data_IF_194782883508
#
_entry.id   IF_194782883508
#
_cell.length_a   1.000
_cell.length_b   1.000
_cell.length_c   1.000
_cell.angle_alpha   90.00
_cell.angle_beta   90.00
_cell.angle_gamma   90.00
#
_symmetry.space_group_name_H-M   'P 1'
#
loop_
_entity.id
_entity.type
_entity.pdbx_description
1 polymer ?
#
# COMPACT_ATOMS: atom_id res chain seq x y z
N UNK A 1 37.15 -32.45 97.16
CA UNK A 1 37.46 -32.97 95.68
C UNK A 1 36.64 -32.71 94.49
N UNK A 2 36.32 -32.02 93.81
CA UNK A 2 35.41 -31.05 92.75
C UNK A 2 35.94 -32.04 91.50
N UNK A 3 34.82 -32.97 91.14
CA UNK A 3 34.52 -33.50 89.75
C UNK A 3 33.94 -32.61 89.12
N UNK A 4 34.49 -31.53 88.00
CA UNK A 4 33.65 -30.89 86.84
C UNK A 4 33.23 -31.75 85.53
N UNK A 5 32.03 -31.87 85.66
CA UNK A 5 31.63 -32.67 84.26
C UNK A 5 31.24 -31.63 83.34
N UNK A 6 31.96 -31.86 81.66
CA UNK A 6 32.23 -31.25 81.05
C UNK A 6 30.77 -31.78 80.12
N UNK A 7 29.48 -30.68 79.51
CA UNK A 7 29.10 -30.74 78.76
C UNK A 7 28.82 -30.73 77.37
N UNK A 8 28.79 -31.34 76.22
CA UNK A 8 29.39 -30.99 74.59
C UNK A 8 27.67 -30.71 74.48
N UNK A 9 28.04 -29.25 73.91
CA UNK A 9 26.89 -28.65 72.90
C UNK A 9 27.00 -29.18 72.17
N UNK A 10 26.05 -29.80 71.24
CA UNK A 10 26.13 -29.72 69.96
C UNK A 10 25.04 -29.10 68.78
N UNK A 11 25.58 -28.51 68.28
CA UNK A 11 25.13 -26.96 67.34
C UNK A 11 24.41 -27.95 66.40
N UNK A 12 23.12 -27.75 66.17
CA UNK A 12 22.26 -28.50 64.78
C UNK A 12 22.31 -27.14 64.25
N UNK A 13 22.65 -26.92 62.83
CA UNK A 13 22.59 -25.68 61.51
C UNK A 13 21.42 -25.92 60.91
N UNK A 14 20.68 -25.91 61.26
CA UNK A 14 19.00 -25.55 60.25
C UNK A 14 19.74 -24.84 58.96
N UNK A 15 19.87 -25.33 58.05
CA UNK A 15 19.91 -25.02 56.63
C UNK A 15 18.13 -24.43 56.03
N UNK A 16 17.66 -22.89 56.34
CA UNK A 16 16.81 -22.60 55.68
C UNK A 16 16.79 -22.50 54.49
N UNK A 17 16.45 -23.23 53.30
CA UNK A 17 16.22 -23.46 51.79
C UNK A 17 15.47 -21.93 51.88
N UNK A 18 15.71 -21.07 50.86
CA UNK A 18 14.76 -20.00 50.67
C UNK A 18 14.22 -20.58 49.31
N UNK A 19 12.69 -20.62 49.11
CA UNK A 19 12.28 -20.84 47.67
C UNK A 19 11.76 -19.49 47.56
N UNK A 20 12.36 -19.58 46.57
CA UNK A 20 12.12 -17.96 45.39
C UNK A 20 10.89 -18.91 44.53
N UNK A 21 9.98 -18.30 45.43
CA UNK A 21 8.54 -17.76 44.52
C UNK A 21 9.15 -16.87 43.22
N UNK A 22 9.25 -17.23 42.16
CA UNK A 22 8.57 -16.91 40.75
C UNK A 22 7.64 -15.78 40.94
N UNK A 23 7.55 -14.82 40.59
CA UNK A 23 6.71 -13.60 40.44
C UNK A 23 5.95 -14.13 39.16
N UNK A 24 4.89 -14.48 39.45
CA UNK A 24 3.82 -14.39 37.87
C UNK A 24 4.29 -13.53 37.08
N UNK A 25 4.80 -13.84 36.24
CA UNK A 25 4.71 -13.28 34.94
C UNK A 25 3.55 -11.86 34.85
N UNK A 26 4.19 -10.50 35.41
CA UNK A 26 2.32 -9.82 35.15
C UNK A 26 2.35 -9.69 33.75
N UNK A 27 1.28 -10.21 33.35
CA UNK A 27 0.71 -10.12 32.10
C UNK A 27 1.07 -8.57 31.26
N UNK A 28 1.49 -8.41 30.35
CA UNK A 28 1.22 -7.09 29.86
C UNK A 28 0.67 -6.80 29.49
N UNK A 29 -0.28 -5.36 30.38
CA UNK A 29 -1.49 -4.70 29.73
C UNK A 29 -1.55 -5.03 28.36
N UNK A 30 -2.99 -5.30 27.95
CA UNK A 30 -2.87 -5.27 26.19
C UNK A 30 -2.73 -3.53 26.25
N UNK A 31 -2.25 -3.40 25.32
CA UNK A 31 -1.67 -2.08 24.59
C UNK A 31 -2.99 -1.47 24.41
N UNK A 32 -3.57 -0.57 25.65
CA UNK A 32 -4.58 0.39 25.05
C UNK A 32 -4.84 1.13 23.28
N UNK A 33 -5.67 0.85 23.28
CA UNK A 33 -5.60 0.73 21.30
C UNK A 33 -5.12 2.08 21.23
N UNK A 34 -4.24 2.68 20.32
CA UNK A 34 -4.69 4.46 19.97
C UNK A 34 -5.58 4.61 19.89
N UNK A 35 -6.11 5.64 20.05
CA UNK A 35 -7.52 6.34 19.27
C UNK A 35 -7.47 6.28 17.87
N UNK A 36 -8.36 5.97 16.95
CA UNK A 36 -7.96 5.92 15.77
C UNK A 36 -8.12 7.20 15.32
N UNK A 37 -6.95 7.49 14.04
CA UNK A 37 -7.07 8.61 13.21
C UNK A 37 -8.03 9.24 12.57
N UNK A 38 -8.46 10.22 13.18
CA UNK A 38 -9.69 11.13 12.48
C UNK A 38 -9.69 11.64 10.97
N UNK A 39 -10.03 10.99 9.82
CA UNK A 39 -9.80 11.37 8.64
C UNK A 39 -10.94 12.12 7.93
N UNK A 40 -10.78 13.24 7.25
CA UNK A 40 -11.70 13.96 6.72
C UNK A 40 -11.87 14.26 5.51
N UNK A 41 -12.53 13.21 4.47
CA UNK A 41 -12.51 13.59 3.30
C UNK A 41 -13.15 14.62 2.80
N UNK A 42 -12.84 15.90 2.46
CA UNK A 42 -13.65 16.85 2.11
C UNK A 42 -13.60 17.12 0.21
N UNK A 43 -14.69 17.41 0.25
CA UNK A 43 -14.70 18.04 -1.13
C UNK A 43 -16.18 17.64 -1.85
N UNK A 44 -16.33 17.38 -3.22
CA UNK A 44 -17.33 17.59 -3.99
C UNK A 44 -17.73 16.04 -3.95
N UNK A 45 -18.42 15.79 -5.61
CA UNK A 45 -18.42 14.37 -6.24
C UNK A 45 -17.65 13.49 -6.29
N UNK A 46 -16.40 13.24 -6.45
CA UNK A 46 -15.32 12.22 -6.24
C UNK A 46 -15.53 11.80 -4.52
N UNK A 47 -14.76 12.61 -4.10
CA UNK A 47 -14.85 12.39 -2.55
C UNK A 47 -16.28 11.69 -2.22
N UNK A 48 -17.65 12.33 -2.53
CA UNK A 48 -18.76 11.04 -1.89
C UNK A 48 -18.53 10.05 -2.79
N UNK A 49 -18.34 9.35 -4.12
CA UNK A 49 -17.96 8.35 -4.66
C UNK A 49 -18.95 8.51 -5.72
N UNK A 50 -19.14 9.48 -6.58
CA UNK A 50 -20.29 9.42 -7.94
C UNK A 50 -19.44 8.77 -8.72
N UNK A 51 -20.56 7.81 -9.59
CA UNK A 51 -19.99 6.72 -10.49
C UNK A 51 -19.26 5.66 -10.15
N UNK A 52 -18.83 5.33 -8.90
CA UNK A 52 -18.55 4.31 -8.07
C UNK A 52 -20.00 3.00 -8.30
N UNK A 53 -19.50 2.14 -8.44
CA UNK A 53 -21.02 1.18 -8.31
C UNK A 53 -21.55 0.74 -7.47
N UNK A 54 -20.16 0.79 -5.91
CA UNK A 54 -21.01 0.83 -4.73
C UNK A 54 -21.29 1.83 -3.88
N UNK A 55 -21.05 3.38 -4.33
CA UNK A 55 -20.27 4.83 -3.55
C UNK A 55 -19.86 4.74 -3.31
N UNK A 56 -18.81 3.83 -2.58
CA UNK A 56 -17.71 3.92 -1.90
C UNK A 56 -16.61 5.24 -2.52
N UNK A 57 -16.47 5.03 -3.58
CA UNK A 57 -15.27 5.92 -4.02
C UNK A 57 -13.71 4.93 -3.52
N UNK A 58 -13.15 6.01 -3.67
CA UNK A 58 -11.59 6.01 -3.21
C UNK A 58 -11.62 5.60 -2.00
N UNK A 59 -12.86 5.65 -0.74
CA UNK A 59 -12.72 5.64 0.60
C UNK A 59 -12.68 4.17 1.10
N UNK A 60 -13.20 3.20 1.10
CA UNK A 60 -12.86 1.43 0.90
C UNK A 60 -11.87 0.93 0.64
N UNK A 61 -11.77 0.95 -0.50
CA UNK A 61 -10.10 0.79 -0.69
C UNK A 61 -8.78 1.49 0.38
N UNK A 62 -9.25 2.61 -0.20
CA UNK A 62 -7.93 3.48 1.39
C UNK A 62 -7.73 3.03 2.88
N UNK A 63 -9.21 2.81 3.31
CA UNK A 63 -9.80 2.55 4.55
C UNK A 63 -8.78 0.84 4.65
N UNK A 64 -9.45 0.18 3.59
CA UNK A 64 -8.73 -1.56 3.30
C UNK A 64 -6.85 -1.00 3.63
N UNK A 65 -6.55 -0.17 2.93
CA UNK A 65 -5.58 -0.22 2.96
C UNK A 65 -4.47 0.34 4.31
N UNK A 66 -5.27 1.17 4.81
CA UNK A 66 -4.57 1.80 6.09
C UNK A 66 -4.61 0.81 7.57
N UNK A 67 -5.93 0.28 7.23
CA UNK A 67 -6.45 -0.86 8.18
C UNK A 67 -5.34 -1.53 8.14
N UNK A 68 -4.86 -2.54 6.87
CA UNK A 68 -4.50 -3.52 6.49
C UNK A 68 -2.93 -3.61 6.96
N UNK A 69 -2.57 -2.33 6.99
CA UNK A 69 -0.90 -1.91 6.73
C UNK A 69 0.29 -1.79 8.01
N UNK A 70 -0.82 -1.48 8.98
CA UNK A 70 -0.01 -0.69 10.09
C UNK A 70 -0.69 -1.02 11.70
N UNK A 71 -1.99 -1.39 11.18
CA UNK A 71 -2.79 -1.76 12.74
C UNK A 71 -2.78 -0.23 12.69
N UNK A 72 -3.16 0.50 11.66
CA UNK A 72 -3.85 1.84 12.14
C UNK A 72 -5.01 2.15 11.97
N UNK A 73 -6.05 2.09 12.94
CA UNK A 73 -6.94 2.12 13.37
C UNK A 73 -7.33 3.83 12.72
N UNK A 74 -8.58 3.69 11.64
CA UNK A 74 -8.81 4.85 10.87
C UNK A 74 -10.66 5.04 11.31
N UNK A 75 -10.70 6.17 11.61
CA UNK A 75 -12.20 6.75 11.50
C UNK A 75 -12.39 7.74 10.71
N UNK A 76 -13.28 7.74 9.69
CA UNK A 76 -14.05 8.61 8.99
C UNK A 76 -14.43 9.44 8.93
N UNK A 77 -14.51 10.71 9.21
CA UNK A 77 -15.40 12.05 9.86
C UNK A 77 -16.03 12.92 8.49
N UNK A 78 -17.13 13.25 9.09
CA UNK A 78 -17.77 14.49 7.92
C UNK A 78 -19.09 14.12 8.54
N UNK A 79 -19.92 14.90 7.62
CA UNK A 79 -21.21 15.27 7.87
C UNK A 79 -22.22 14.55 7.11
N UNK A 80 -21.62 13.97 5.94
CA UNK A 80 -22.06 13.06 4.74
C UNK A 80 -21.93 11.55 5.04
N UNK A 81 -22.71 10.99 4.43
CA UNK A 81 -22.42 9.25 4.28
C UNK A 81 -23.17 9.08 3.19
N UNK A 82 -21.96 8.18 2.45
CA UNK A 82 -22.48 7.50 0.92
C UNK A 82 -21.69 6.61 0.99
N UNK A 83 -22.79 5.57 -0.16
CA UNK A 83 -21.57 4.08 -0.18
C UNK A 83 -22.35 2.87 0.86
N UNK A 84 -21.53 1.77 0.57
CA UNK A 84 -21.76 0.84 1.48
C UNK A 84 -21.12 0.15 2.15
N UNK A 85 -19.86 0.93 2.25
CA UNK A 85 -18.80 0.19 3.46
C UNK A 85 -19.63 0.31 4.73
N UNK A 86 -18.26 -0.10 5.89
CA UNK A 86 -19.14 -0.14 7.06
C UNK A 86 -18.50 1.63 7.92
N UNK A 87 -17.49 2.33 7.00
CA UNK A 87 -17.31 3.60 7.83
C UNK A 87 -17.82 4.36 6.86
N UNK A 88 -19.25 4.95 6.42
CA UNK A 88 -19.44 5.76 5.37
C UNK A 88 -19.25 7.38 5.53
N UNK A 89 -18.86 7.89 6.30
CA UNK A 89 -18.71 9.18 6.64
C UNK A 89 -17.57 9.96 6.05
N UNK A 90 -18.30 11.05 5.28
CA UNK A 90 -17.24 11.86 4.58
C UNK A 90 -17.86 13.27 4.70
N UNK A 91 -16.96 14.40 3.90
CA UNK A 91 -17.76 15.60 3.58
C UNK A 91 -17.94 16.09 1.83
N UNK A 92 -18.30 14.84 1.16
CA UNK A 92 -18.29 15.25 -0.11
C UNK A 92 -19.71 15.96 -0.19
N UNK A 93 -19.06 16.79 -0.88
CA UNK A 93 -20.81 17.99 -1.05
C UNK A 93 -21.00 17.61 -2.96
N UNK A 94 -21.57 16.64 -3.35
CA UNK A 94 -21.41 16.81 -4.88
C UNK A 94 -21.91 18.14 -5.81
N UNK A 95 -21.42 18.88 -6.91
CA UNK A 95 -21.39 19.75 -7.35
C UNK A 95 -21.10 20.94 -6.51
N UNK A 96 -20.52 21.47 -5.85
CA UNK A 96 -20.39 22.46 -4.63
C UNK A 96 -18.78 22.58 -5.44
N UNK A 97 -18.66 23.83 -5.75
CA UNK A 97 -17.28 24.63 -6.01
C UNK A 97 -16.29 24.95 -4.90
N UNK A 98 -15.09 25.15 -5.53
CA UNK A 98 -14.29 25.99 -3.83
C UNK A 98 -14.78 26.98 -2.88
N UNK A 99 -15.40 27.97 -3.41
CA UNK A 99 -16.36 29.02 -2.69
C UNK A 99 -17.29 28.69 -1.89
N UNK A 100 -17.90 27.59 -2.53
CA UNK A 100 -19.16 27.08 -1.57
C UNK A 100 -18.47 26.25 -0.31
N UNK A 101 -17.69 25.31 -0.78
CA UNK A 101 -16.95 24.47 0.16
C UNK A 101 -16.43 25.36 1.34
N UNK A 102 -15.68 26.56 1.23
CA UNK A 102 -15.01 27.28 1.80
C UNK A 102 -16.18 28.62 2.58
N UNK A 103 -17.13 28.12 2.27
CA UNK A 103 -18.61 28.51 2.96
C UNK A 103 -18.95 27.85 4.19
N UNK A 104 -18.75 26.57 4.21
CA UNK A 104 -19.09 25.79 5.46
C UNK A 104 -17.85 25.13 5.93
N UNK A 105 -16.29 25.47 5.36
CA UNK A 105 -15.66 24.49 5.62
C UNK A 105 -15.34 24.35 7.62
N UNK A 106 -15.05 25.65 8.16
CA UNK A 106 -15.24 26.06 9.54
C UNK A 106 -16.13 25.20 10.53
N UNK A 107 -17.75 25.02 9.80
CA UNK A 107 -18.26 24.57 10.51
C UNK A 107 -18.32 23.33 10.77
N UNK A 108 -18.07 22.61 9.80
CA UNK A 108 -17.65 21.18 9.10
C UNK A 108 -16.26 20.72 10.03
N UNK A 109 -15.41 21.64 10.12
CA UNK A 109 -14.26 20.83 10.79
C UNK A 109 -14.20 21.21 12.07
N UNK A 110 -14.83 22.00 12.48
CA UNK A 110 -14.96 22.20 14.52
C UNK A 110 -15.93 21.31 14.74
N UNK A 111 -17.01 20.65 13.81
CA UNK A 111 -17.73 19.08 13.76
C UNK A 111 -16.95 18.40 14.15
N UNK A 112 -16.48 17.89 12.75
CA UNK A 112 -15.53 16.43 12.57
C UNK A 112 -14.14 16.66 13.46
N UNK A 113 -13.47 17.82 14.12
CA UNK A 113 -12.05 17.64 14.69
C UNK A 113 -11.42 16.65 13.85
N UNK A 114 -11.12 16.68 12.55
CA UNK A 114 -10.19 15.80 11.85
C UNK A 114 -8.81 16.01 12.38
N UNK A 115 -7.45 14.86 12.47
CA UNK A 115 -5.88 15.21 12.31
C UNK A 115 -5.92 14.97 11.29
N UNK A 116 -6.92 14.66 10.01
CA UNK A 116 -6.13 15.08 8.52
C UNK A 116 -7.15 15.61 7.74
N UNK A 117 -6.71 16.38 7.09
CA UNK A 117 -7.85 16.82 6.17
C UNK A 117 -7.71 16.21 4.55
N UNK A 118 -8.27 15.29 4.08
CA UNK A 118 -8.25 14.92 2.29
C UNK A 118 -8.86 15.73 1.25
N UNK A 119 -8.40 16.66 0.50
CA UNK A 119 -9.09 17.91 0.37
C UNK A 119 -8.89 17.45 -1.50
N UNK A 120 -10.39 17.33 -2.56
CA UNK A 120 -10.28 17.14 -3.64
C UNK A 120 -11.68 17.98 -3.68
N UNK A 121 -11.13 19.36 -4.48
CA UNK A 121 -12.06 20.57 -4.73
C UNK A 121 -11.56 21.03 -6.09
N UNK A 122 -12.82 21.76 -7.04
CA UNK A 122 -12.37 22.70 -7.87
C UNK A 122 -12.56 21.83 -9.50
N UNK A 123 -13.14 20.47 -9.39
CA UNK A 123 -14.05 19.86 -10.50
C UNK A 123 -15.30 21.20 -11.26
N UNK A 124 -15.97 21.44 -10.01
CA UNK A 124 -17.14 22.24 -10.50
C UNK A 124 -16.92 23.66 -10.74
N UNK A 125 -15.73 24.18 -10.48
CA UNK A 125 -15.06 25.50 -11.20
C UNK A 125 -14.49 25.36 -12.45
N UNK A 126 -14.07 23.83 -12.64
CA UNK A 126 -13.99 23.49 -14.42
C UNK A 126 -15.11 23.13 -15.00
N UNK A 127 -15.63 22.99 -14.70
CA UNK A 127 -16.97 22.44 -15.54
C UNK A 127 -18.11 23.68 -15.65
N UNK A 128 -18.42 24.37 -14.80
CA UNK A 128 -18.82 25.78 -14.75
C UNK A 128 -18.31 26.72 -15.67
N UNK A 129 -17.15 26.47 -15.52
CA UNK A 129 -16.23 27.79 -16.08
C UNK A 129 -16.14 29.16 -14.77
N UNK A 130 -16.19 28.71 -13.45
CA UNK A 130 -16.55 29.83 -13.09
C UNK A 130 -15.16 30.63 -12.39
N UNK A 131 -15.14 31.78 -13.04
CA UNK A 131 -13.96 32.71 -12.62
C UNK A 131 -12.65 31.76 -12.20
N UNK A 132 -12.52 30.84 -13.14
CA UNK A 132 -11.15 30.01 -13.39
C UNK A 132 -9.70 30.72 -12.97
N UNK A 133 -9.63 32.24 -13.59
CA UNK A 133 -8.35 33.03 -13.04
C UNK A 133 -8.08 33.11 -11.58
N UNK A 134 -9.21 33.21 -11.14
CA UNK A 134 -9.15 33.12 -9.54
C UNK A 134 -9.15 32.11 -8.41
N UNK A 135 -9.25 30.99 -9.19
CA UNK A 135 -9.65 29.61 -8.61
C UNK A 135 -8.36 29.44 -8.27
N UNK A 136 -7.34 29.49 -8.04
CA UNK A 136 -6.31 28.89 -7.68
C UNK A 136 -5.97 29.82 -6.48
N UNK A 137 -6.45 31.08 -6.65
CA UNK A 137 -6.21 32.23 -5.09
C UNK A 137 -7.41 31.71 -4.52
N UNK A 138 -8.96 30.81 -4.70
CA UNK A 138 -9.62 30.71 -4.06
C UNK A 138 -9.24 29.09 -2.90
N UNK A 139 -8.71 28.07 -3.38
CA UNK A 139 -7.91 27.20 -3.04
C UNK A 139 -6.41 27.26 -2.04
N UNK A 140 -6.07 28.98 -2.43
CA UNK A 140 -4.99 29.12 -1.06
C UNK A 140 -6.10 29.13 -0.31
N UNK A 141 -6.90 30.32 -0.15
CA UNK A 141 -7.91 31.09 0.81
C UNK A 141 -8.12 30.07 1.49
N UNK A 142 -8.88 28.83 1.18
CA UNK A 142 -9.68 27.57 1.43
C UNK A 142 -8.77 26.80 2.30
N UNK A 143 -7.27 26.78 2.14
CA UNK A 143 -5.67 26.04 2.83
C UNK A 143 -5.70 27.04 3.94
N UNK A 144 -5.63 27.95 3.78
CA UNK A 144 -5.39 28.65 4.83
C UNK A 144 -6.71 28.82 6.26
N UNK A 145 -7.78 28.76 5.65
CA UNK A 145 -9.12 28.24 6.67
C UNK A 145 -9.18 27.42 6.87
N UNK A 146 -8.49 26.29 6.68
CA UNK A 146 -8.42 24.73 6.81
C UNK A 146 -7.21 24.94 8.08
N UNK A 147 -6.44 25.34 7.82
CA UNK A 147 -4.87 25.42 8.17
C UNK A 147 -5.07 26.23 10.04
N UNK A 148 -6.08 27.55 9.72
CA UNK A 148 -6.27 27.97 10.75
C UNK A 148 -7.01 27.49 11.80
N UNK A 149 -8.25 26.67 11.24
CA UNK A 149 -9.28 26.19 11.63
C UNK A 149 -8.91 25.03 12.77
N UNK A 150 -7.62 24.55 12.08
CA UNK A 150 -7.08 23.21 12.73
C UNK A 150 -5.93 22.90 12.76
N UNK A 151 -4.97 23.68 13.08
CA UNK A 151 -3.68 24.00 13.00
C UNK A 151 -2.66 22.70 13.53
N UNK A 152 -3.46 21.68 14.09
CA UNK A 152 -2.31 20.62 14.36
C UNK A 152 -2.99 19.56 13.12
N UNK A 153 -3.65 19.47 12.31
CA UNK A 153 -4.04 18.73 11.34
C UNK A 153 -2.90 18.75 10.02
N UNK A 154 -3.33 17.90 9.68
CA UNK A 154 -2.27 17.54 8.36
C UNK A 154 -3.35 17.67 7.26
N UNK A 155 -3.19 18.43 6.05
CA UNK A 155 -3.63 18.86 5.04
C UNK A 155 -3.30 18.04 3.75
N UNK A 156 -3.86 17.35 3.19
CA UNK A 156 -3.45 16.56 1.91
C UNK A 156 -4.16 16.83 0.93
N UNK A 157 -3.78 17.90 0.07
CA UNK A 157 -5.02 18.21 -0.55
C UNK A 157 -4.76 17.73 -2.26
N UNK A 158 -5.43 17.71 -3.32
CA UNK A 158 -5.02 16.90 -4.92
C UNK A 158 -5.27 18.00 -6.11
N UNK A 159 -4.53 17.10 -6.79
CA UNK A 159 -4.91 18.38 -8.80
C UNK A 159 -6.19 17.72 -8.50
N UNK A 160 -6.83 17.93 -9.67
CA UNK A 160 -8.08 17.49 -9.99
C UNK A 160 -7.59 16.53 -11.40
N UNK A 161 -8.38 15.18 -11.07
CA UNK A 161 -8.23 13.89 -12.05
C UNK A 161 -9.09 15.06 -13.61
N UNK A 162 -7.97 13.74 -14.82
CA UNK A 162 -8.15 14.32 -16.08
C UNK A 162 -10.16 14.49 -16.54
N UNK A 163 -10.81 15.17 -17.61
CA UNK A 163 -11.81 14.62 -17.56
C UNK A 163 -11.93 14.27 -19.18
N UNK A 164 -12.82 13.88 -19.45
CA UNK A 164 -13.03 13.14 -20.67
C UNK A 164 -13.44 14.08 -21.61
N UNK A 165 -14.22 15.57 -21.23
CA UNK A 165 -14.22 16.43 -21.86
C UNK A 165 -13.03 17.28 -22.37
N UNK A 166 -12.78 17.15 -23.59
CA UNK A 166 -11.26 17.65 -23.99
C UNK A 166 -11.45 19.77 -23.32
N UNK A 167 -12.27 20.50 -23.52
CA UNK A 167 -12.85 22.29 -23.13
C UNK A 167 -12.22 21.73 -21.94
N UNK A 168 -13.16 20.76 -20.93
CA UNK A 168 -13.02 20.87 -19.45
C UNK A 168 -11.36 20.45 -19.18
N UNK A 169 -10.71 19.46 -19.45
CA UNK A 169 -9.35 18.64 -19.25
C UNK A 169 -8.50 20.05 -19.80
N UNK A 170 -8.70 20.84 -20.73
CA UNK A 170 -7.68 22.19 -20.32
C UNK A 170 -7.99 23.01 -19.62
N UNK A 171 -8.75 23.04 -18.93
CA UNK A 171 -8.87 24.13 -17.50
C UNK A 171 -8.51 23.29 -16.29
N UNK A 172 -8.97 21.96 -15.94
CA UNK A 172 -8.55 21.08 -15.47
C UNK A 172 -6.70 21.24 -15.43
N UNK A 173 -5.88 21.05 -16.74
CA UNK A 173 -4.82 21.48 -16.33
C UNK A 173 -4.19 22.33 -15.98
N UNK A 174 -5.03 23.37 -16.48
CA UNK A 174 -4.57 24.89 -16.12
C UNK A 174 -4.66 25.05 -14.50
N UNK A 175 -5.35 24.80 -14.11
CA UNK A 175 -6.29 25.02 -12.58
C UNK A 175 -4.56 23.78 -12.08
N UNK A 176 -4.44 22.66 -12.36
CA UNK A 176 -3.23 22.07 -11.87
C UNK A 176 -1.92 22.52 -11.87
N UNK A 177 -1.84 22.83 -12.85
CA UNK A 177 -0.49 23.69 -13.12
C UNK A 177 -0.22 24.64 -12.47
N UNK A 178 -1.69 25.24 -11.31
CA UNK A 178 -0.96 26.62 -10.49
C UNK A 178 -0.64 25.43 -8.43
N UNK A 179 -1.17 24.39 -8.70
CA UNK A 179 -1.26 24.02 -7.20
C UNK A 179 0.05 23.99 -6.48
N UNK A 180 1.34 22.90 -7.36
CA UNK A 180 2.57 23.29 -6.90
C UNK A 180 2.84 24.41 -5.97
N UNK A 181 2.80 25.80 -6.84
CA UNK A 181 3.15 27.01 -6.16
C UNK A 181 2.40 27.37 -4.75
N UNK A 182 1.61 26.79 -4.94
CA UNK A 182 0.52 26.73 -3.41
C UNK A 182 1.40 25.99 -2.30
N UNK A 183 1.54 24.73 -2.62
CA UNK A 183 1.82 23.74 -1.63
C UNK A 183 3.36 24.09 -1.42
N UNK A 184 4.04 24.79 -2.35
CA UNK A 184 5.58 25.56 -1.77
C UNK A 184 4.94 26.73 -0.83
N UNK A 185 4.34 27.34 -0.62
CA UNK A 185 3.82 28.65 -0.26
C UNK A 185 3.51 27.99 1.21
N UNK A 186 2.38 26.97 1.15
CA UNK A 186 1.85 26.40 2.37
C UNK A 186 3.00 25.76 3.35
N UNK A 187 3.87 25.01 2.55
CA UNK A 187 5.63 24.43 3.29
C UNK A 187 6.31 25.90 3.90
N UNK A 188 6.39 26.50 2.93
CA UNK A 188 7.62 27.90 3.19
C UNK A 188 6.65 28.74 4.72
N UNK A 189 5.35 28.62 4.74
CA UNK A 189 4.90 29.01 6.03
C UNK A 189 4.69 28.19 7.43
N UNK A 190 5.22 27.21 7.32
CA UNK A 190 5.20 26.53 8.27
C UNK A 190 4.29 25.50 8.59
N UNK A 191 3.59 25.56 7.12
CA UNK A 191 1.94 24.71 7.38
C UNK A 191 2.36 23.21 7.05
N UNK A 192 1.52 22.08 8.05
CA UNK A 192 1.49 20.82 7.44
C UNK A 192 0.05 20.35 6.42
N UNK A 193 0.88 21.33 5.16
CA UNK A 193 -0.03 21.52 3.71
C UNK A 193 1.01 20.49 2.77
N UNK A 194 0.46 19.35 1.99
CA UNK A 194 0.85 18.79 1.17
C UNK A 194 0.36 18.29 -0.39
N UNK A 195 0.66 18.43 -1.31
CA UNK A 195 0.13 18.56 -2.55
C UNK A 195 0.27 16.40 -2.98
N UNK A 196 -0.52 16.30 -3.36
CA UNK A 196 -0.67 15.20 -4.18
C UNK A 196 -1.31 14.94 -5.53
N UNK A 197 -0.65 14.06 -6.69
CA UNK A 197 -0.79 14.28 -7.84
C UNK A 197 -1.84 13.11 -7.80
N UNK A 198 -3.02 13.56 -8.71
CA UNK A 198 -3.80 12.11 -8.91
C UNK A 198 -4.63 12.38 -10.53
N UNK A 199 -3.60 13.03 -11.09
CA UNK A 199 -4.17 13.58 -12.65
C UNK A 199 -3.22 12.51 -13.60
N UNK A 200 -2.01 12.70 -13.37
CA UNK A 200 -1.24 12.09 -14.07
C UNK A 200 -0.87 10.49 -14.22
N UNK A 201 -1.95 10.10 -13.02
CA UNK A 201 -1.49 8.63 -12.92
C UNK A 201 -2.65 7.65 -13.67
N UNK A 202 -3.79 8.95 -13.68
CA UNK A 202 -5.01 8.47 -14.30
C UNK A 202 -5.02 8.85 -16.03
N UNK A 203 -6.14 7.91 -16.73
CA UNK A 203 -6.08 7.69 -18.18
C UNK A 203 -7.60 7.61 -18.70
N UNK A 204 -8.05 7.98 -19.53
CA UNK A 204 -9.27 7.91 -20.16
C UNK A 204 -10.33 6.99 -19.64
N UNK A 205 -9.42 5.87 -19.81
CA UNK A 205 -10.31 4.37 -19.10
C UNK A 205 -10.55 4.45 -18.17
N UNK A 206 -10.26 5.69 -17.29
CA UNK A 206 -10.44 5.28 -15.71
C UNK A 206 -11.05 6.48 -15.09
N UNK A 207 -11.74 7.40 -16.42
CA UNK A 207 -12.90 7.77 -16.12
C UNK A 207 -14.15 7.57 -17.36
N UNK A 208 -15.13 7.66 -15.92
CA UNK A 208 -16.71 6.99 -16.48
C UNK A 208 -17.37 7.93 -18.07
N UNK A 209 -18.04 7.38 -18.02
CA UNK A 209 -18.98 7.51 -19.49
C UNK A 209 -19.65 9.21 -18.91
N UNK A 210 -19.54 9.91 -18.23
CA UNK A 210 -19.92 11.00 -17.89
C UNK A 210 -18.59 12.28 -18.40
N UNK A 211 -17.67 11.71 -18.62
CA UNK A 211 -16.34 12.29 -18.29
C UNK A 211 -15.80 13.65 -17.64
N UNK A 212 -16.58 13.11 -16.33
CA UNK A 212 -16.11 13.67 -15.33
C UNK A 212 -15.55 12.52 -13.67
N UNK A 213 -16.23 11.60 -13.74
CA UNK A 213 -15.99 10.82 -12.40
C UNK A 213 -15.23 9.64 -12.48
N UNK A 214 -14.15 9.42 -11.69
CA UNK A 214 -13.35 8.21 -12.05
C UNK A 214 -14.65 6.81 -12.15
N UNK A 215 -13.60 5.84 -12.88
CA UNK A 215 -14.40 4.00 -12.86
C UNK A 215 -14.36 3.88 -11.55
N UNK A 216 -14.57 2.91 -11.44
CA UNK A 216 -14.03 1.73 -9.80
C UNK A 216 -12.78 1.85 -9.91
N UNK A 217 -12.05 1.06 -11.30
CA UNK A 217 -10.39 1.34 -11.30
C UNK A 217 -10.03 2.23 -11.09
N UNK A 218 -10.72 3.65 -11.98
CA UNK A 218 -9.68 4.94 -11.19
C UNK A 218 -10.04 5.20 -9.73
N UNK A 219 -10.85 5.16 -8.92
CA UNK A 219 -11.18 5.39 -7.68
C UNK A 219 -10.28 4.56 -7.06
N UNK A 220 -9.91 3.16 -7.39
CA UNK A 220 -8.66 2.20 -6.54
C UNK A 220 -7.40 3.23 -7.05
N UNK A 221 -7.11 3.31 -7.99
CA UNK A 221 -5.78 4.35 -8.66
C UNK A 221 -6.18 5.64 -7.57
N UNK A 222 -6.85 5.94 -7.08
CA UNK A 222 -7.16 7.34 -6.53
C UNK A 222 -6.63 6.88 -4.99
N UNK A 223 -7.52 6.01 -4.76
CA UNK A 223 -6.79 4.96 -2.97
C UNK A 223 -5.21 5.01 -3.25
N UNK A 224 -4.67 4.41 -3.94
CA UNK A 224 -3.63 4.09 -4.01
C UNK A 224 -2.51 5.21 -3.84
N UNK A 225 -3.10 6.91 -4.63
CA UNK A 225 -2.41 7.84 -4.50
C UNK A 225 -2.77 8.44 -3.13
N UNK A 226 -3.62 8.71 -2.73
CA UNK A 226 -3.95 9.07 -1.28
C UNK A 226 -3.22 8.10 -0.27
N UNK A 227 -3.14 6.92 -0.02
CA UNK A 227 -2.42 6.28 0.82
C UNK A 227 -1.05 6.65 0.84
N UNK A 228 -0.45 6.53 -0.50
CA UNK A 228 1.27 7.01 -0.48
C UNK A 228 1.30 8.36 -0.23
N UNK A 229 0.06 9.63 -0.18
CA UNK A 229 0.67 11.15 0.38
C UNK A 229 0.21 11.00 1.63
N UNK A 230 -0.30 10.17 2.63
CA UNK A 230 -0.60 10.31 3.78
C UNK A 230 0.81 9.13 4.39
N UNK A 231 1.36 8.46 3.98
CA UNK A 231 2.31 7.94 4.70
C UNK A 231 3.20 9.11 5.79
N UNK A 232 4.15 9.72 4.85
CA UNK A 232 4.41 10.84 6.14
C UNK A 232 4.20 12.08 6.71
N UNK A 233 2.62 11.56 6.81
CA UNK A 233 1.73 12.32 7.66
C UNK A 233 1.68 11.28 9.06
N UNK A 234 1.23 10.20 8.79
CA UNK A 234 0.59 9.39 9.91
C UNK A 234 2.30 8.62 10.59
N UNK A 235 2.90 8.52 9.61
CA UNK A 235 4.27 7.72 10.56
C UNK A 235 5.43 8.14 10.13
N UNK A 236 6.55 8.76 10.71
CA UNK A 236 7.98 8.65 11.09
C UNK A 236 8.18 7.72 11.80
N UNK A 237 8.50 6.75 11.32
CA UNK A 237 9.20 5.50 12.00
C UNK A 237 8.33 4.14 11.82
N UNK A 238 7.13 4.20 10.61
CA UNK A 238 7.24 2.66 10.68
C UNK A 238 7.16 2.59 8.82
N UNK A 239 7.57 1.27 8.84
CA UNK A 239 7.47 1.08 7.07
C UNK A 239 5.94 0.75 6.53
N UNK A 240 5.86 1.64 5.66
CA UNK A 240 4.87 1.44 5.10
C UNK A 240 5.08 0.76 3.71
N UNK A 241 4.00 -0.18 3.06
CA UNK A 241 3.64 -0.49 2.00
C UNK A 241 3.81 0.65 0.89
N UNK A 242 4.67 0.82 -0.07
CA UNK A 242 4.11 1.34 -1.09
C UNK A 242 3.35 0.70 -2.47
N UNK A 243 3.27 -0.52 -2.37
CA UNK A 243 2.69 -1.74 -2.50
C UNK A 243 2.27 -2.72 -2.13
N UNK A 244 1.09 -3.35 -2.18
CA UNK A 244 0.81 -4.18 -1.74
C UNK A 244 -0.43 -5.39 -2.42
N UNK A 245 -0.11 -6.70 -2.43
CA UNK A 245 -1.40 -7.11 -2.96
C UNK A 245 -1.47 -8.78 -2.18
N UNK A 246 -2.68 -8.88 -1.70
CA UNK A 246 -3.46 -9.91 -1.13
C UNK A 246 -4.19 -10.61 -1.52
N UNK A 247 -4.41 -10.65 -3.17
CA UNK A 247 -5.29 -11.48 -3.75
C UNK A 247 -6.49 -11.56 -3.29
N UNK A 248 -6.97 -10.75 -2.39
CA UNK A 248 -8.45 -10.56 -1.44
C UNK A 248 -9.56 -10.29 -2.99
N UNK A 249 -8.93 -9.10 -3.92
CA UNK A 249 -10.05 -8.58 -4.63
C UNK A 249 -9.65 -8.74 -5.75
N UNK A 250 -10.71 -9.20 -6.54
CA UNK A 250 -10.50 -9.52 -8.28
C UNK A 250 -10.43 -8.78 -8.70
N UNK A 251 -10.54 -7.13 -8.32
CA UNK A 251 -10.41 -5.88 -9.07
C UNK A 251 -9.69 -5.01 -8.53
N UNK A 252 -7.86 -5.37 -8.82
CA UNK A 252 -7.32 -4.79 -8.39
C UNK A 252 -6.45 -4.22 -10.33
N UNK A 253 -6.80 -2.77 -10.12
CA UNK A 253 -6.79 -1.94 -11.43
C UNK A 253 -5.36 -2.39 -12.36
N UNK A 254 -4.29 -2.68 -11.70
CA UNK A 254 -2.75 -2.89 -11.99
C UNK A 254 -2.83 -4.42 -12.36
N UNK A 255 -3.55 -5.17 -11.80
CA UNK A 255 -3.61 -6.89 -11.68
C UNK A 255 -3.81 -7.30 -13.24
N UNK A 256 -2.91 -8.29 -13.51
CA UNK A 256 -3.05 -9.06 -14.75
C UNK A 256 -3.05 -10.56 -14.47
N UNK A 257 -4.17 -10.86 -14.75
CA UNK A 257 -4.49 -12.83 -14.56
C UNK A 257 -4.29 -13.20 -15.94
N UNK A 258 -3.15 -13.80 -15.94
CA UNK A 258 -2.44 -14.40 -17.33
C UNK A 258 -2.61 -16.30 -17.14
N UNK A 259 -3.80 -16.49 -17.57
CA UNK A 259 -3.83 -18.09 -18.13
C UNK A 259 -2.88 -18.89 -19.30
N UNK A 260 -2.15 -17.53 -19.73
CA UNK A 260 -1.62 -18.02 -21.07
C UNK A 260 -0.39 -17.40 -20.74
N UNK A 261 0.65 -17.40 -20.31
CA UNK A 261 1.56 -16.78 -20.16
C UNK A 261 2.40 -16.32 -21.50
N UNK A 262 2.23 -16.54 -22.50
CA UNK A 262 2.56 -16.49 -23.90
C UNK A 262 2.69 -14.87 -24.34
N UNK A 263 1.53 -14.75 -23.37
CA UNK A 263 0.73 -12.99 -23.62
C UNK A 263 0.97 -11.90 -22.80
N UNK A 264 1.69 -12.54 -21.41
CA UNK A 264 2.03 -11.18 -20.75
C UNK A 264 3.55 -11.44 -20.45
N UNK A 265 4.25 -12.37 -21.11
CA UNK A 265 5.98 -12.75 -20.26
C UNK A 265 6.87 -11.85 -20.93
N UNK A 266 7.86 -11.34 -20.11
CA UNK A 266 9.07 -10.71 -20.20
C UNK A 266 9.67 -11.56 -21.08
N UNK A 267 9.60 -12.66 -21.20
CA UNK A 267 10.28 -13.71 -22.06
C UNK A 267 10.30 -14.96 -22.00
N UNK A 268 10.36 -16.20 -22.55
CA UNK A 268 10.67 -17.36 -22.23
C UNK A 268 11.63 -17.80 -23.43
N UNK A 269 12.15 -19.14 -23.14
CA UNK A 269 12.55 -20.28 -23.81
C UNK A 269 13.11 -21.80 -23.23
N UNK A 270 13.65 -22.21 -24.16
CA UNK A 270 14.40 -23.49 -24.13
C UNK A 270 13.76 -24.82 -23.54
N UNK A 271 12.30 -25.08 -23.72
CA UNK A 271 12.08 -26.49 -23.61
C UNK A 271 10.52 -26.01 -22.26
N UNK A 272 10.32 -24.68 -22.05
CA UNK A 272 9.53 -24.26 -21.38
C UNK A 272 8.44 -23.12 -22.54
N UNK A 273 7.35 -24.03 -22.32
CA UNK A 273 6.42 -23.28 -23.49
C UNK A 273 5.74 -22.30 -23.21
N UNK A 274 5.17 -22.07 -21.68
CA UNK A 274 4.31 -21.14 -20.56
C UNK A 274 4.73 -21.88 -19.49
N UNK A 275 4.18 -20.34 -18.55
CA UNK A 275 4.10 -20.75 -16.91
C UNK A 275 2.79 -19.78 -16.94
N UNK A 276 1.74 -20.58 -16.63
CA UNK A 276 0.27 -20.14 -15.70
C UNK A 276 0.94 -19.29 -14.48
N UNK A 277 -0.33 -18.17 -14.57
CA UNK A 277 -0.45 -17.70 -13.42
C UNK A 277 -1.63 -17.44 -12.95
N UNK A 278 -2.36 -17.03 -12.10
CA UNK A 278 -3.31 -16.83 -12.12
C UNK A 278 -4.12 -16.54 -10.56
N UNK A 279 -5.12 -15.71 -9.95
CA UNK A 279 -5.87 -15.71 -8.86
C UNK A 279 -6.42 -17.09 -8.16
N UNK A 280 -6.52 -17.61 -7.56
CA UNK A 280 -6.71 -19.04 -7.46
C UNK A 280 -7.33 -19.15 -5.69
N UNK A 281 -8.17 -19.67 -5.51
CA UNK A 281 -9.08 -19.84 -3.96
C UNK A 281 -8.40 -21.31 -3.49
N UNK A 282 -7.56 -21.81 -3.95
CA UNK A 282 -7.24 -23.28 -3.77
C UNK A 282 -6.13 -23.28 -2.20
N UNK A 283 -5.52 -22.19 -1.64
CA UNK A 283 -4.80 -22.25 -0.61
C UNK A 283 -4.32 -20.91 -0.85
N UNK A 284 -4.02 -20.21 0.58
CA UNK A 284 -4.25 -18.61 0.39
C UNK A 284 -3.30 -18.39 2.17
N UNK A 285 -2.55 -17.42 1.91
CA UNK A 285 -1.78 -17.10 3.19
C UNK A 285 -2.49 -16.57 4.02
N UNK A 286 -2.74 -15.42 3.33
CA UNK A 286 -4.04 -14.67 4.40
C UNK A 286 -5.23 -14.61 3.41
N UNK A 287 -6.42 -13.91 3.97
CA UNK A 287 -8.00 -14.12 3.05
C UNK A 287 -8.05 -15.90 2.49
N UNK A 288 -8.73 -15.44 1.10
CA UNK A 288 -9.34 -16.57 0.75
C UNK A 288 -8.37 -16.70 -0.96
N UNK A 289 -7.69 -16.21 -1.29
CA UNK A 289 -7.42 -16.17 -2.42
C UNK A 289 -5.45 -15.79 -2.45
N UNK A 290 -4.86 -16.78 -3.23
CA UNK A 290 -3.50 -16.25 -3.69
C UNK A 290 -2.97 -16.06 -5.14
N UNK A 291 -1.96 -16.01 -5.36
CA UNK A 291 -1.53 -15.86 -6.94
C UNK A 291 -0.66 -17.41 -7.00
N UNK A 292 -1.43 -18.47 -7.93
CA UNK A 292 -1.30 -19.33 -8.19
C UNK A 292 -0.30 -19.46 -9.32
N UNK A 293 1.05 -20.11 -9.39
CA UNK A 293 2.11 -20.12 -10.93
C UNK A 293 2.30 -21.90 -10.78
N UNK A 294 2.41 -22.30 -12.43
CA UNK A 294 2.41 -23.72 -12.50
C UNK A 294 2.81 -23.54 -13.96
N UNK A 295 4.17 -24.52 -14.47
CA UNK A 295 4.53 -24.79 -15.28
C UNK A 295 4.76 -26.05 -15.64
N UNK A 296 5.30 -26.77 -16.63
CA UNK A 296 6.54 -28.13 -17.80
C UNK A 296 7.53 -27.64 -18.19
N UNK A 297 8.45 -27.82 -17.46
CA UNK A 297 9.68 -27.97 -18.17
C UNK A 297 10.37 -29.15 -18.81
N UNK A 298 10.60 -28.82 -20.12
CA UNK A 298 10.78 -30.22 -20.84
C UNK A 298 12.32 -30.49 -21.28
N UNK A 299 12.92 -28.88 -20.81
CA UNK A 299 14.27 -28.49 -21.72
C UNK A 299 15.39 -29.45 -20.40
N UNK A 300 16.02 -29.91 -20.33
CA UNK A 300 17.50 -30.16 -19.72
C UNK A 300 18.48 -29.38 -20.20
N UNK A 301 17.90 -27.81 -20.76
CA UNK A 301 18.87 -26.64 -20.73
C UNK A 301 18.22 -25.58 -19.73
N UNK A 302 18.72 -24.24 -19.73
CA UNK A 302 18.37 -23.34 -18.91
C UNK A 302 17.10 -23.00 -20.00
N UNK A 303 15.57 -22.46 -18.95
CA UNK A 303 14.80 -22.52 -19.25
C UNK A 303 13.65 -21.50 -18.84
N UNK A 304 13.18 -20.65 -18.93
CA UNK A 304 12.75 -19.08 -18.23
C UNK A 304 11.27 -18.89 -18.54
N UNK A 305 10.97 -18.29 -17.60
CA UNK A 305 9.37 -17.45 -18.25
C UNK A 305 9.05 -16.32 -17.25
N UNK A 306 8.60 -15.11 -17.56
CA UNK A 306 8.32 -14.08 -16.82
C UNK A 306 7.04 -13.58 -17.12
N UNK A 307 6.15 -13.95 -15.97
CA UNK A 307 5.02 -13.17 -16.26
C UNK A 307 4.59 -11.97 -15.50
N UNK A 308 4.26 -10.92 -16.47
CA UNK A 308 3.04 -9.59 -15.73
C UNK A 308 2.07 -9.76 -14.49
N UNK A 309 2.52 -9.64 -13.66
CA UNK A 309 1.81 -10.14 -12.42
C UNK A 309 0.56 -8.26 -12.38
N UNK A 310 1.27 -7.45 -12.00
CA UNK A 310 1.10 -5.73 -11.61
C UNK A 310 2.00 -5.14 -12.54
N UNK A 311 1.20 -4.14 -12.77
CA UNK A 311 1.66 -2.67 -13.34
C UNK A 311 1.82 -1.75 -11.88
N UNK A 312 2.90 -1.22 -11.82
CA UNK A 312 3.17 -0.20 -10.52
C UNK A 312 4.28 1.03 -10.94
N UNK A 313 4.29 1.68 -9.61
CA UNK A 313 4.71 3.30 -9.93
C UNK A 313 5.32 3.55 -8.49
N UNK A 314 6.13 2.85 -8.32
CA UNK A 314 6.67 2.91 -6.62
C UNK A 314 7.99 3.63 -6.91
N UNK A 315 8.61 4.47 -6.31
CA UNK A 315 9.89 4.59 -5.67
C UNK A 315 10.41 3.83 -4.94
N UNK A 316 12.09 3.37 -5.59
CA UNK A 316 12.54 2.87 -4.50
C UNK A 316 13.82 3.68 -3.96
N UNK A 317 13.25 3.97 -2.11
CA UNK A 317 14.59 4.42 -1.36
C UNK A 317 15.27 3.53 -0.72
N UNK A 318 16.87 3.91 -0.53
CA UNK A 318 17.96 2.86 0.29
C UNK A 318 17.18 1.86 1.45
N UNK A 319 16.00 2.81 2.16
CA UNK A 319 15.42 1.51 2.98
C UNK A 319 14.49 0.48 2.48
N UNK A 320 14.31 0.35 0.68
CA UNK A 320 12.75 -0.05 1.06
C UNK A 320 13.10 -1.37 0.84
N UNK A 321 12.44 -2.92 0.99
CA UNK A 321 12.40 -4.03 0.51
C UNK A 321 11.12 -4.43 -0.24
N UNK A 322 11.39 -5.59 -0.75
CA UNK A 322 10.43 -6.27 -1.09
C UNK A 322 10.19 -7.76 0.15
N UNK A 323 8.94 -7.88 -0.08
CA UNK A 323 8.23 -9.22 0.73
C UNK A 323 7.14 -9.73 0.43
N UNK A 324 7.13 -11.02 0.15
CA UNK A 324 6.20 -12.12 -0.15
C UNK A 324 6.25 -13.21 0.51
N UNK A 325 4.59 -13.91 0.51
CA UNK A 325 4.85 -15.59 1.31
C UNK A 325 4.67 -15.97 -0.31
N UNK A 326 5.47 -17.39 0.05
CA UNK A 326 5.49 -18.63 -1.44
C UNK A 326 5.41 -19.71 -0.64
N UNK A 327 4.24 -20.68 -1.30
CA UNK A 327 4.20 -22.45 -1.25
C UNK A 327 4.41 -23.06 -2.40
N UNK A 328 6.04 -23.70 -2.51
CA UNK A 328 6.02 -24.33 -3.51
C UNK A 328 5.74 -25.44 -2.88
N UNK A 329 5.21 -25.87 -4.09
CA UNK A 329 4.64 -27.71 -3.98
C UNK A 329 5.75 -28.79 -4.24
N UNK A 330 6.92 -28.05 -4.88
CA UNK A 330 8.00 -29.27 -5.26
C UNK A 330 9.52 -28.52 -5.22
N UNK A 331 10.18 -29.60 -4.35
CA UNK A 331 11.27 -29.14 -3.84
C UNK A 331 12.50 -28.15 -4.69
N UNK A 332 12.37 -28.40 -6.07
CA UNK A 332 13.09 -28.25 -7.07
C UNK A 332 12.47 -26.25 -7.39
N UNK A 333 11.84 -26.34 -6.87
CA UNK A 333 10.81 -24.71 -7.30
C UNK A 333 11.87 -23.79 -7.91
N UNK A 334 12.23 -23.32 -8.80
CA UNK A 334 13.04 -22.19 -9.24
C UNK A 334 11.72 -20.51 -9.84
N UNK A 335 11.68 -20.34 -8.71
CA UNK A 335 10.69 -19.18 -9.22
C UNK A 335 10.73 -18.29 -7.97
N UNK A 336 11.00 -16.85 -8.18
CA UNK A 336 10.45 -15.84 -7.34
C UNK A 336 10.00 -15.02 -7.95
N UNK A 337 9.63 -13.89 -7.09
CA UNK A 337 9.27 -12.40 -7.64
C UNK A 337 10.83 -11.64 -8.17
N UNK A 338 10.03 -10.68 -9.34
CA UNK A 338 11.28 -9.94 -10.15
C UNK A 338 10.48 -8.67 -10.34
N UNK A 339 11.32 -7.45 -10.15
CA UNK A 339 10.68 -6.07 -9.96
C UNK A 339 11.63 -5.68 -11.18
N UNK A 340 10.59 -4.95 -11.86
CA UNK A 340 11.50 -4.56 -13.45
C UNK A 340 11.01 -2.99 -13.15
N UNK A 341 12.33 -2.11 -13.40
CA UNK A 341 12.05 -0.81 -13.40
C UNK A 341 12.16 0.21 -14.78
N UNK A 342 11.74 1.23 -14.71
CA UNK A 342 11.56 2.22 -15.75
C UNK A 342 12.37 2.57 -16.20
N UNK A 343 13.86 2.49 -15.69
CA UNK A 343 15.14 2.69 -16.34
C UNK A 343 15.84 1.12 -17.17
N UNK A 344 15.02 -0.03 -16.88
CA UNK A 344 15.67 -0.87 -17.38
C UNK A 344 16.01 -1.83 -16.45
N UNK A 345 17.02 -1.59 -15.30
CA UNK A 345 17.08 -2.38 -14.64
C UNK A 345 16.17 -3.62 -13.97
N UNK A 346 16.56 -4.82 -13.26
CA UNK A 346 15.73 -5.39 -12.59
C UNK A 346 16.49 -6.15 -10.91
N UNK A 347 14.85 -6.76 -10.35
CA UNK A 347 15.75 -7.22 -9.11
C UNK A 347 16.76 -8.36 -8.98
N UNK A 348 16.15 -8.85 -10.17
CA UNK A 348 16.94 -10.73 -10.58
C UNK A 348 18.35 -10.21 -11.03
N UNK A 349 18.82 -9.43 -11.56
CA UNK A 349 20.04 -8.82 -12.29
C UNK A 349 20.98 -7.54 -10.84
N UNK A 350 20.17 -7.23 -10.01
CA UNK A 350 20.52 -6.58 -8.86
C UNK A 350 21.34 -7.18 -8.25
N UNK A 351 21.74 -8.40 -8.19
CA UNK A 351 23.02 -9.34 -7.13
C UNK A 351 22.19 -8.99 -5.39
N UNK A 352 20.81 -8.75 -5.62
CA UNK A 352 20.48 -8.48 -4.15
C UNK A 352 20.05 -9.98 -3.35
N UNK A 353 20.25 -10.05 -2.86
CA UNK A 353 20.32 -11.64 -1.80
C UNK A 353 18.74 -11.13 -0.79
N UNK A 354 18.15 -12.28 -0.64
CA UNK A 354 17.32 -12.55 0.53
C UNK A 354 17.69 -12.68 1.66
N UNK A 355 16.56 -12.67 2.74
CA UNK A 355 17.17 -12.36 4.44
C UNK A 355 18.14 -13.64 4.76
N UNK A 356 18.16 -14.99 3.62
CA UNK A 356 19.31 -16.16 4.01
C UNK A 356 19.85 -15.62 3.41
N UNK A 357 20.41 -14.34 2.49
CA UNK A 357 21.63 -14.55 1.80
C UNK A 357 22.06 -15.35 0.33
N UNK A 358 20.34 -15.47 -0.10
CA UNK A 358 20.01 -16.48 -1.53
C UNK A 358 19.52 -15.45 -2.34
N UNK A 359 20.44 -15.36 -3.12
CA UNK A 359 20.36 -14.54 -4.59
C UNK A 359 18.56 -14.11 -4.75
N UNK A 360 18.07 -12.80 -4.93
CA UNK A 360 16.85 -12.94 -5.36
C UNK A 360 16.89 -12.88 -7.42
N UNK A 361 17.08 -14.08 -7.40
CA UNK A 361 16.55 -14.51 -8.83
C UNK A 361 16.05 -15.66 -9.18
N UNK A 362 14.85 -15.80 -9.33
CA UNK A 362 14.50 -17.68 -9.62
C UNK A 362 15.19 -18.54 -9.67
N UNK A 363 16.10 -18.69 -10.48
CA UNK A 363 17.26 -19.82 -10.36
C UNK A 363 17.92 -19.78 -9.44
N UNK A 364 18.02 -19.52 -8.25
CA UNK A 364 18.47 -19.63 -6.91
C UNK A 364 17.43 -19.87 -5.77
N UNK A 365 16.23 -19.14 -6.14
CA UNK A 365 15.20 -19.56 -4.79
C UNK A 365 14.76 -20.95 -5.23
N UNK A 366 13.90 -21.57 -4.19
CA UNK A 366 13.83 -22.38 -3.58
C UNK A 366 14.56 -23.89 -4.30
N UNK A 367 16.01 -23.52 -4.82
CA UNK A 367 17.42 -24.42 -5.08
C UNK A 367 18.02 -24.01 -3.59
N UNK A 368 18.49 -25.40 -3.15
CA UNK A 368 19.84 -25.24 -1.47
C UNK A 368 18.58 -25.58 -0.61
N UNK A 369 17.39 -26.16 -0.64
CA UNK A 369 16.31 -26.70 0.29
C UNK A 369 16.03 -25.01 1.64
N UNK A 370 16.23 -23.88 1.17
CA UNK A 370 15.79 -22.95 1.91
C UNK A 370 14.18 -22.90 2.19
N UNK A 371 13.43 -22.54 0.77
CA UNK A 371 12.27 -23.08 0.97
C UNK A 371 11.95 -24.42 1.38
N UNK A 372 10.76 -24.41 2.23
CA UNK A 372 10.22 -26.10 2.62
C UNK A 372 8.96 -26.06 1.78
N UNK A 373 9.11 -27.29 1.21
CA UNK A 373 7.60 -27.64 0.03
C UNK A 373 6.63 -27.84 1.00
N UNK A 374 5.20 -27.24 0.18
CA UNK A 374 4.13 -27.55 1.17
C UNK A 374 3.98 -26.76 2.35
N UNK A 375 4.82 -25.52 2.27
CA UNK A 375 4.59 -24.66 3.59
C UNK A 375 4.70 -23.01 2.90
N UNK A 376 4.09 -22.34 3.49
CA UNK A 376 4.46 -21.12 3.18
C UNK A 376 5.89 -20.53 3.87
N UNK A 377 6.29 -20.14 3.14
CA UNK A 377 7.75 -19.51 3.00
C UNK A 377 7.77 -17.82 3.28
N UNK A 378 8.56 -17.38 3.86
CA UNK A 378 8.54 -15.92 4.07
C UNK A 378 9.53 -15.30 3.29
N UNK A 379 9.86 -14.55 2.16
CA UNK A 379 11.19 -13.82 1.40
C UNK A 379 10.81 -12.20 1.28
N UNK A 380 12.17 -11.89 1.78
CA UNK A 380 12.42 -10.75 2.14
C UNK A 380 14.07 -9.98 1.16
N UNK A 381 13.58 -8.99 0.73
CA UNK A 381 14.64 -8.81 -0.23
C UNK A 381 15.24 -6.91 0.13
N UNK A 382 16.06 -6.99 1.10
CA UNK A 382 16.85 -5.23 0.15
C UNK A 382 16.87 -4.55 -0.92
N UNK A 383 16.13 -3.66 -0.93
CA UNK A 383 15.91 -3.24 -2.57
C UNK A 383 16.95 -2.09 -2.43
N UNK A 384 17.87 -1.81 -1.71
CA UNK A 384 18.99 -0.94 -1.65
C UNK A 384 20.05 -0.60 -3.43
N UNK A 385 20.32 -2.02 -3.82
CA UNK A 385 20.71 -2.17 -4.80
C UNK A 385 20.10 -1.40 -6.03
N UNK A 386 18.92 -1.35 -5.65
CA UNK A 386 17.92 -0.52 -6.58
C UNK A 386 17.67 0.80 -6.39
N UNK A 387 18.13 1.31 -5.10
CA UNK A 387 17.82 2.53 -4.83
C UNK A 387 17.62 3.14 -5.62
N UNK A 388 17.25 4.61 -5.76
CA UNK A 388 16.92 6.03 -6.61
C UNK A 388 15.90 5.39 -8.41
N UNK A 389 15.99 4.05 -8.54
CA UNK A 389 14.46 3.59 -9.43
C UNK A 389 13.34 3.61 -9.14
N UNK A 390 12.82 3.76 -9.61
CA UNK A 390 10.74 3.32 -10.09
C UNK A 390 10.43 2.03 -10.46
N UNK A 391 10.07 1.05 -9.93
CA UNK A 391 9.47 -0.24 -9.87
C UNK A 391 8.18 0.54 -10.82
N UNK A 392 8.22 -0.36 -12.37
CA UNK A 392 7.41 -0.53 -13.38
C UNK A 392 6.63 -1.49 -13.32
N UNK A 393 7.07 -2.59 -13.50
CA UNK A 393 5.99 -4.19 -13.17
C UNK A 393 6.56 -4.70 -11.74
N UNK A 394 5.84 -5.25 -11.25
CA UNK A 394 5.91 -6.60 -10.94
C UNK A 394 5.98 -8.02 -11.28
N UNK A 395 6.65 -9.20 -11.82
CA UNK A 395 6.71 -10.25 -12.57
C UNK A 395 7.02 -11.28 -11.56
N UNK A 396 6.07 -12.39 -11.49
CA UNK A 396 6.12 -14.06 -11.29
C UNK A 396 7.09 -14.46 -12.24
N UNK A 397 8.59 -15.13 -11.64
CA UNK A 397 9.77 -15.34 -12.63
C UNK A 397 9.74 -16.63 -12.43
N UNK A 398 10.36 -18.09 -13.15
CA UNK A 398 10.28 -19.49 -13.47
C UNK A 398 12.20 -19.03 -13.98
N UNK A 399 12.80 -19.52 -13.64
CA UNK A 399 14.19 -19.66 -14.49
C UNK A 399 14.86 -21.28 -13.98
N UNK A 400 15.51 -21.70 -15.03
CA UNK A 400 15.94 -23.31 -14.78
C UNK A 400 16.98 -23.48 -14.93
N UNK A 401 18.22 -23.76 -14.84
CA UNK A 401 19.50 -24.15 -15.70
C UNK A 401 19.59 -25.46 -16.14
N UNK A 402 18.86 -26.45 -15.84
CA UNK A 402 20.11 -27.88 -16.11
C UNK A 402 18.15 -29.14 -15.11
N UNK A 403 17.41 -28.53 -14.62
CA UNK A 403 15.97 -29.82 -13.83
C UNK A 403 14.69 -29.91 -14.94
N UNK A 404 14.69 -31.02 -15.84
CA UNK A 404 12.89 -30.79 -15.97
C UNK A 404 12.12 -31.15 -15.26
N UNK A 405 10.73 -31.33 -15.42
CA UNK A 405 9.46 -31.44 -14.50
C UNK A 405 8.48 -30.64 -14.36
N UNK A 406 7.44 -30.74 -13.90
CA UNK A 406 6.29 -30.02 -13.82
C UNK A 406 6.66 -29.16 -11.88
N UNK A 407 6.62 -27.79 -12.13
CA UNK A 407 6.51 -26.68 -11.24
C UNK A 407 4.82 -26.24 -11.14
N UNK A 408 4.63 -26.14 -9.34
CA UNK A 408 3.65 -25.47 -9.14
C UNK A 408 3.87 -25.05 -7.45
N UNK A 409 2.89 -23.61 -7.63
CA UNK A 409 3.10 -22.74 -6.17
C UNK A 409 1.78 -21.67 -6.50
N UNK A 410 2.29 -21.48 -5.12
CA UNK A 410 0.97 -19.97 -4.95
C UNK A 410 2.01 -18.71 -4.14
N UNK A 411 2.44 -17.71 -4.34
CA UNK A 411 2.16 -16.59 -3.78
C UNK A 411 1.50 -15.47 -3.50
N UNK A 412 1.86 -15.20 -2.10
CA UNK A 412 0.92 -14.48 -1.82
C UNK A 412 1.36 -13.12 -0.57
N UNK A 413 0.50 -11.93 0.16
CA UNK A 413 0.73 -10.87 1.00
C UNK A 413 2.42 -10.09 0.02
N UNK A 414 2.25 -9.94 -1.14
CA UNK A 414 2.95 -8.98 -1.79
C UNK A 414 3.44 -7.79 -1.48
N UNK A 415 4.51 -7.32 -0.90
CA UNK A 415 4.26 -6.25 -0.21
C UNK A 415 6.05 -5.55 -0.82
N UNK A 416 5.91 -3.96 -1.17
CA UNK A 416 6.95 -3.23 -1.24
C UNK A 416 6.92 -1.91 -0.15
N UNK A 417 7.43 -2.09 0.66
CA UNK A 417 8.01 -1.53 1.93
C UNK A 417 9.25 -0.19 2.13
N UNK A 418 8.98 1.18 2.07
CA UNK A 418 10.16 1.83 3.10
C UNK A 418 10.25 2.25 4.11
N UNK A 419 10.58 2.00 4.59
CA UNK A 419 11.27 2.26 6.18
C UNK A 419 11.27 3.75 6.47
#
# INVERSE_FOLDING_TARGET
MIVRRLTMAVLLAAAAGAIATANPAQAADPAQAADPVRIMPLGASITWGTSSTDGNGYREELRRQLAGDAGIAIDFVGSQQSGTMADRDNEGHPGLRIDQIAANADAWLAAARPDVVLLNVGTNDTLQNYDLPNAPARMRSLLDQIVAARPTAAVVFSTLVPSGNATNDSRVRTFNAALPAIAQQQAAAGHNVRLVDLNSTLTAADISPDDIHPTDAGYVKLANLWYSALRPVLGAGRAWPLFRADFGSAAQPTWTDSVLASVQVGGFCCGLTSMESGRRAETAHGGTYALMFSGNDTSATQSYSYNKIFDVHAPIAADSALSYWIYPQHPATSVALDLFLTDGRSLRDSGATDQFGVRAHPQFQGRGGRLAPNQWNLVRVPLSALAGGTIDQIRIGYDQPATTGVFRGYVDDIEIISG
#
